data_IF_276292049993
#
_entry.id   IF_276292049993
#
_cell.length_a   1.000
_cell.length_b   1.000
_cell.length_c   1.000
_cell.angle_alpha   90.00
_cell.angle_beta   90.00
_cell.angle_gamma   90.00
#
_symmetry.space_group_name_H-M   'P 1'
#
loop_
_entity.id
_entity.type
_entity.pdbx_description
1 polymer ?
#
# COMPACT_ATOMS: atom_id res chain seq x y z
N UNK A 1 3.31 -3.08 -25.51
CA UNK A 1 3.99 -3.80 -24.81
C UNK A 1 3.26 -4.15 -23.70
N UNK A 2 3.06 -5.22 -22.88
CA UNK A 2 2.68 -5.39 -21.83
C UNK A 2 3.73 -5.61 -20.91
N UNK A 3 3.25 -4.64 -19.75
CA UNK A 3 4.01 -4.08 -19.37
C UNK A 3 4.59 -5.28 -18.06
N UNK A 4 5.90 -5.37 -17.63
CA UNK A 4 6.62 -6.21 -16.83
C UNK A 4 6.28 -6.18 -15.32
N UNK A 5 6.09 -7.22 -14.17
CA UNK A 5 5.64 -6.81 -12.94
C UNK A 5 7.16 -6.39 -12.30
N UNK A 6 6.75 -5.31 -11.36
CA UNK A 6 7.51 -4.96 -10.63
C UNK A 6 7.70 -5.92 -9.36
N UNK A 7 8.50 -6.15 -8.56
CA UNK A 7 8.91 -6.60 -7.43
C UNK A 7 9.68 -5.84 -6.42
N UNK A 8 9.05 -5.84 -5.19
CA UNK A 8 9.69 -5.13 -4.15
C UNK A 8 9.38 -6.30 -2.76
N UNK A 9 10.81 -6.15 -2.31
CA UNK A 9 11.03 -6.85 -0.97
C UNK A 9 11.21 -6.10 0.06
N UNK A 10 10.25 -5.83 1.40
CA UNK A 10 10.33 -4.97 2.58
C UNK A 10 10.92 -6.09 3.58
N UNK A 11 11.21 -5.34 4.12
CA UNK A 11 11.25 -5.84 5.72
C UNK A 11 10.00 -6.07 6.83
N UNK A 12 9.97 -7.01 7.52
CA UNK A 12 8.87 -7.40 8.20
C UNK A 12 9.97 -8.09 9.73
N UNK A 13 9.38 -7.22 11.12
CA UNK A 13 9.85 -7.70 12.32
C UNK A 13 8.87 -8.81 12.97
N UNK A 14 7.49 -9.23 12.67
CA UNK A 14 6.74 -9.70 12.85
C UNK A 14 6.35 -10.95 11.85
N UNK A 15 6.99 -11.62 10.71
CA UNK A 15 6.18 -12.27 9.81
C UNK A 15 5.34 -12.63 9.79
N UNK A 16 4.86 -13.38 10.94
CA UNK A 16 3.12 -14.19 11.57
C UNK A 16 2.15 -13.18 11.06
N UNK A 17 2.49 -11.88 12.40
CA UNK A 17 1.38 -11.11 11.88
C UNK A 17 1.35 -10.06 10.50
N UNK A 18 2.70 -9.62 9.55
CA UNK A 18 2.52 -9.21 8.16
C UNK A 18 1.72 -10.44 7.40
N UNK A 19 2.05 -11.73 7.66
CA UNK A 19 1.33 -12.57 6.92
C UNK A 19 0.18 -12.98 6.93
N UNK A 20 -0.27 -12.62 8.07
CA UNK A 20 -2.13 -12.38 8.08
C UNK A 20 -2.90 -10.98 7.68
N UNK A 21 -1.69 -10.10 8.16
CA UNK A 21 -2.02 -8.45 7.63
C UNK A 21 -2.45 -8.73 5.85
N UNK A 22 -1.16 -9.57 5.52
CA UNK A 22 -1.37 -9.03 3.82
C UNK A 22 -1.98 -10.29 3.23
N UNK A 23 -2.38 -11.51 3.75
CA UNK A 23 -3.17 -12.36 3.50
C UNK A 23 -4.59 -12.02 3.73
N UNK A 24 -5.17 -12.27 4.52
CA UNK A 24 -6.43 -11.70 5.35
C UNK A 24 -6.68 -10.56 5.27
N UNK A 25 -6.63 -9.64 5.93
CA UNK A 25 -6.87 -8.15 6.32
C UNK A 25 -6.94 -7.26 4.86
N UNK A 26 -5.75 -7.53 4.52
CA UNK A 26 -5.76 -6.80 2.84
C UNK A 26 -6.08 -7.90 2.01
N UNK A 27 -6.04 -8.84 1.97
CA UNK A 27 -6.56 -9.78 0.97
C UNK A 27 -5.86 -10.31 -0.07
N UNK A 28 -4.50 -10.26 -0.10
CA UNK A 28 -3.28 -11.01 -1.11
C UNK A 28 -3.71 -12.18 -1.23
N UNK A 29 -3.04 -12.96 -2.47
CA UNK A 29 -3.16 -14.05 -2.18
C UNK A 29 -1.48 -14.52 -2.30
N UNK A 30 -1.38 -15.58 -1.80
CA UNK A 30 -0.36 -16.00 -1.17
C UNK A 30 0.62 -17.12 -2.25
N UNK A 31 1.91 -16.49 -2.18
CA UNK A 31 2.64 -17.30 -3.37
C UNK A 31 3.75 -18.33 -2.43
N UNK A 32 4.41 -18.34 -2.83
CA UNK A 32 5.64 -19.09 -2.36
C UNK A 32 6.16 -18.55 -0.56
N UNK A 33 6.61 -19.47 0.27
CA UNK A 33 7.45 -19.07 1.33
C UNK A 33 8.17 -19.81 1.90
N UNK A 34 8.42 -19.63 3.10
CA UNK A 34 9.62 -20.21 3.54
C UNK A 34 9.18 -19.85 5.23
N UNK A 35 10.33 -20.17 6.19
CA UNK A 35 10.25 -20.04 7.50
C UNK A 35 10.73 -18.18 7.50
N UNK A 36 11.11 -17.62 6.80
CA UNK A 36 11.78 -16.32 6.97
C UNK A 36 11.70 -15.45 5.70
N UNK A 37 10.65 -15.92 4.97
CA UNK A 37 9.50 -14.63 4.14
C UNK A 37 8.48 -15.20 3.61
N UNK A 38 7.66 -14.18 3.19
CA UNK A 38 6.42 -14.79 1.92
C UNK A 38 6.10 -14.07 0.81
N UNK A 39 6.00 -14.63 -0.48
CA UNK A 39 5.85 -13.76 -1.83
C UNK A 39 4.21 -13.56 -1.56
N UNK A 40 3.84 -12.40 -2.12
CA UNK A 40 2.45 -12.28 -2.39
C UNK A 40 2.17 -11.99 -3.69
N UNK A 41 0.78 -12.48 -4.38
CA UNK A 41 0.31 -11.08 -5.27
C UNK A 41 -0.03 -10.02 -5.10
N UNK A 42 0.21 -8.85 -5.84
CA UNK A 42 0.48 -7.71 -5.45
C UNK A 42 -0.60 -7.01 -6.56
N UNK A 43 -1.74 -7.49 -6.81
CA UNK A 43 -2.07 -6.92 -8.42
C UNK A 43 -1.52 -6.92 -9.54
N UNK A 44 -1.10 -8.05 -9.38
CA UNK A 44 0.28 -8.63 -10.88
C UNK A 44 1.63 -8.30 -10.53
N UNK A 45 1.67 -7.69 -9.36
CA UNK A 45 3.07 -6.98 -9.16
C UNK A 45 3.42 -8.44 -7.48
N UNK A 46 4.73 -8.76 -7.61
CA UNK A 46 5.09 -8.92 -6.68
C UNK A 46 5.75 -8.48 -5.45
N UNK A 47 5.01 -8.80 -4.08
CA UNK A 47 5.43 -8.86 -2.86
C UNK A 47 5.79 -9.35 -2.30
N UNK A 48 7.48 -9.31 -1.25
CA UNK A 48 7.96 -10.45 -1.12
C UNK A 48 7.94 -9.90 0.74
N UNK A 49 7.67 -10.13 1.84
CA UNK A 49 8.00 -9.77 2.99
C UNK A 49 9.10 -10.62 3.43
N UNK A 50 10.05 -10.01 3.99
CA UNK A 50 11.31 -10.76 4.42
C UNK A 50 11.30 -10.28 6.08
N UNK A 51 11.56 -11.93 6.93
CA UNK A 51 11.57 -11.48 8.28
C UNK A 51 12.95 -10.57 8.62
N UNK A 52 12.93 -9.76 9.32
CA UNK A 52 14.29 -9.06 9.75
C UNK A 52 14.22 -8.00 11.09
N UNK A 53 15.07 -8.22 11.70
CA UNK A 53 15.15 -7.17 12.93
C UNK A 53 14.59 -5.80 12.81
N UNK A 54 14.03 -5.22 13.56
CA UNK A 54 12.80 -4.01 13.47
C UNK A 54 14.27 -3.10 13.24
N UNK A 55 13.66 -1.82 12.16
CA UNK A 55 15.26 -1.35 11.78
C UNK A 55 14.65 -0.15 12.42
N UNK A 56 15.27 1.26 12.47
CA UNK A 56 14.95 2.55 12.61
C UNK A 56 13.98 2.96 12.19
N UNK A 57 13.76 2.95 10.62
CA UNK A 57 12.50 3.66 10.15
C UNK A 57 11.22 3.28 9.88
N UNK A 58 11.15 2.11 11.36
CA UNK A 58 9.97 1.01 11.50
C UNK A 58 9.83 1.71 12.85
N UNK A 59 10.68 2.48 13.87
CA UNK A 59 10.49 2.90 14.83
C UNK A 59 10.06 4.43 14.89
N UNK A 60 10.25 5.34 14.01
CA UNK A 60 10.40 6.27 13.86
C UNK A 60 9.86 7.41 12.17
N UNK A 61 8.84 6.81 11.87
CA UNK A 61 8.41 7.22 11.02
C UNK A 61 8.58 9.07 9.92
N UNK A 62 9.87 9.02 9.47
CA UNK A 62 9.48 10.30 8.91
C UNK A 62 8.29 10.56 8.01
N UNK A 63 8.14 11.85 7.99
CA UNK A 63 6.70 12.27 7.48
C UNK A 63 6.83 13.34 6.77
N UNK A 64 6.35 14.42 5.12
CA UNK A 64 7.02 15.30 4.64
C UNK A 64 4.99 16.10 4.66
N UNK A 65 4.65 17.33 4.51
CA UNK A 65 3.44 17.82 4.95
C UNK A 65 3.57 17.93 2.96
N UNK A 66 2.07 17.61 2.89
CA UNK A 66 1.69 17.77 1.51
C UNK A 66 0.56 17.00 1.85
N UNK A 67 -0.31 18.41 1.10
CA UNK A 67 -1.94 19.14 1.36
C UNK A 67 -2.25 18.71 2.35
N UNK A 68 -1.90 19.55 3.35
CA UNK A 68 -1.95 19.35 5.03
C UNK A 68 -2.00 17.93 5.61
N UNK A 69 -1.46 17.12 4.87
CA UNK A 69 -1.05 16.09 5.77
C UNK A 69 0.06 15.66 5.28
N UNK A 70 0.51 15.01 7.01
CA UNK A 70 1.38 14.32 6.92
C UNK A 70 1.81 13.19 6.52
N UNK A 71 2.57 13.23 4.92
CA UNK A 71 2.64 11.77 4.39
C UNK A 71 4.18 11.34 4.52
N UNK A 72 4.05 9.67 5.35
CA UNK A 72 5.31 8.92 5.26
C UNK A 72 6.13 8.24 4.29
N UNK A 73 7.21 8.68 4.79
CA UNK A 73 8.65 8.01 3.74
C UNK A 73 9.34 7.42 4.39
N UNK A 74 9.79 6.26 3.76
CA UNK A 74 9.22 5.25 2.39
C UNK A 74 8.10 5.56 2.49
N UNK A 75 7.20 4.85 1.29
CA UNK A 75 5.76 4.52 1.54
C UNK A 75 5.83 3.67 -0.28
N UNK A 76 5.10 2.62 -0.73
CA UNK A 76 4.75 1.85 -1.80
C UNK A 76 2.93 1.49 -1.92
N UNK A 77 3.19 1.11 -3.25
CA UNK A 77 1.82 0.83 -3.02
C UNK A 77 1.40 0.94 -4.46
N UNK A 78 -0.19 0.76 -5.00
CA UNK A 78 -0.15 0.40 -6.59
C UNK A 78 -1.66 1.71 -6.57
N UNK A 79 -0.94 1.97 -8.17
CA UNK A 79 -2.50 2.79 -8.59
C UNK A 79 -3.01 1.62 -9.24
N UNK A 80 -4.33 1.76 -8.81
CA UNK A 80 -5.45 1.20 -8.69
C UNK A 80 -6.69 1.55 -9.87
N UNK A 81 -7.48 0.71 -10.42
CA UNK A 81 -8.71 0.70 -10.87
C UNK A 81 -9.57 1.74 -9.56
N UNK A 82 -10.39 2.22 -10.52
CA UNK A 82 -10.97 3.43 -9.26
C UNK A 82 -12.34 2.63 -8.30
N UNK A 83 -13.05 1.57 -8.96
CA UNK A 83 -13.90 0.43 -8.63
C UNK A 83 -12.60 -0.23 -7.39
N UNK A 84 -11.43 -0.78 -7.61
CA UNK A 84 -10.99 -1.74 -7.10
C UNK A 84 -10.83 -1.04 -6.00
N UNK A 85 -10.07 0.72 -6.11
CA UNK A 85 -9.19 1.16 -4.49
C UNK A 85 -10.53 2.06 -3.90
N UNK A 86 -11.93 1.71 -4.39
CA UNK A 86 -13.16 1.42 -3.68
C UNK A 86 -13.29 0.27 -2.78
N UNK A 87 -13.24 -0.87 -3.43
CA UNK A 87 -13.23 -2.05 -2.71
C UNK A 87 -12.69 -2.22 -1.44
N UNK A 88 -11.01 -1.96 -1.73
CA UNK A 88 -10.02 -1.87 -1.04
C UNK A 88 -10.45 -1.04 -0.08
N UNK A 89 -10.41 0.13 -0.28
CA UNK A 89 -10.83 0.78 1.14
C UNK A 89 -11.60 0.58 2.16
N UNK A 90 -13.06 -0.17 1.66
CA UNK A 90 -14.03 -0.72 2.24
C UNK A 90 -14.26 -1.92 2.57
N UNK A 91 -13.05 -2.86 1.97
CA UNK A 91 -12.08 -3.81 2.72
C UNK A 91 -11.39 -3.34 4.14
N UNK A 92 -10.70 -2.60 4.01
CA UNK A 92 -9.78 -2.00 5.08
C UNK A 92 -10.60 -1.62 6.47
N UNK A 93 -11.26 -1.02 5.63
CA UNK A 93 -12.65 -0.60 6.99
C UNK A 93 -12.97 -1.63 7.79
N UNK A 94 -13.79 -2.57 7.01
CA UNK A 94 -14.52 -4.15 7.59
C UNK A 94 -13.54 -4.33 8.63
N UNK A 95 -12.16 -4.58 8.52
CA UNK A 95 -11.34 -4.81 9.47
C UNK A 95 -11.11 -4.07 10.11
N UNK A 96 -11.31 -2.53 10.33
CA UNK A 96 -10.95 -1.94 11.76
C UNK A 96 -9.76 -1.34 11.15
N UNK A 97 -8.83 -1.30 9.93
CA UNK A 97 -7.48 -0.97 9.32
C UNK A 97 -7.91 0.53 9.84
N UNK A 98 -6.73 0.88 10.38
CA UNK A 98 -6.86 2.50 10.99
C UNK A 98 -5.50 3.42 9.57
N UNK A 99 -6.38 4.44 9.17
CA UNK A 99 -5.64 5.01 8.37
C UNK A 99 -4.70 6.04 8.70
N UNK A 100 -3.55 6.49 8.17
CA UNK A 100 -2.70 7.53 8.01
C UNK A 100 -3.40 8.47 7.70
N UNK A 101 -3.67 9.26 6.33
CA UNK A 101 -4.75 9.33 5.74
C UNK A 101 -6.08 8.59 4.89
N UNK A 102 -6.77 8.87 5.80
CA UNK A 102 -7.99 8.28 5.56
C UNK A 102 -8.28 8.82 3.88
N UNK A 103 -9.24 7.61 3.69
CA UNK A 103 -9.76 7.49 1.84
C UNK A 103 -10.84 8.74 1.72
N UNK A 104 -9.83 9.65 0.81
CA UNK A 104 -10.75 10.35 0.50
C UNK A 104 -9.88 10.93 -1.09
N UNK A 105 -11.27 11.63 -1.82
CA UNK A 105 -10.90 12.21 -3.05
C UNK A 105 -10.07 13.80 -3.31
N UNK A 106 -9.13 14.04 -4.16
CA UNK A 106 -8.31 14.82 -4.15
C UNK A 106 -9.05 15.44 -5.51
N UNK A 107 -8.89 16.98 -5.92
CA UNK A 107 -9.28 17.67 -6.54
C UNK A 107 -10.74 17.09 -7.30
N UNK A 108 -11.87 16.69 -6.62
CA UNK A 108 -12.94 16.24 -6.82
C UNK A 108 -13.78 16.61 -8.45
N UNK A 109 -13.72 16.68 -9.27
CA UNK A 109 -14.73 17.09 -10.49
C UNK A 109 -13.67 18.17 -11.49
N UNK A 110 -12.38 18.24 -10.83
CA UNK A 110 -11.36 18.84 -12.07
C UNK A 110 -10.47 17.94 -12.45
N UNK A 111 -9.50 18.75 -13.59
CA UNK A 111 -8.29 17.84 -13.77
C UNK A 111 -7.35 17.34 -12.87
N UNK A 112 -6.84 16.08 -12.91
CA UNK A 112 -6.07 15.46 -11.89
C UNK A 112 -7.06 14.46 -10.95
N UNK A 113 -8.36 14.82 -11.19
CA UNK A 113 -8.88 14.02 -9.57
C UNK A 113 -8.40 12.42 -9.65
N UNK A 114 -7.73 12.45 -8.34
CA UNK A 114 -7.47 10.92 -7.88
C UNK A 114 -7.97 11.25 -6.35
N UNK A 115 -8.35 9.80 -6.01
CA UNK A 115 -8.36 8.75 -4.69
C UNK A 115 -7.20 8.56 -4.31
N UNK A 116 -7.09 8.85 -3.11
CA UNK A 116 -5.87 8.49 -2.05
C UNK A 116 -6.05 8.22 -0.93
N UNK A 117 -5.34 6.87 -0.33
CA UNK A 117 -5.38 6.71 1.26
C UNK A 117 -4.25 5.87 1.46
N UNK A 118 -3.68 6.05 3.22
CA UNK A 118 -2.48 5.16 3.30
C UNK A 118 -2.46 4.90 4.89
N UNK A 119 -1.71 4.11 5.16
CA UNK A 119 -2.08 3.17 6.09
C UNK A 119 -0.64 2.44 6.48
N UNK A 120 -0.18 1.47 7.63
CA UNK A 120 0.51 0.56 7.85
C UNK A 120 0.34 -0.24 7.59
N UNK A 121 1.36 -1.47 7.64
CA UNK A 121 1.17 -2.55 7.85
C UNK A 121 1.95 -2.56 9.38
N UNK A 122 1.36 -3.68 10.19
CA UNK A 122 1.61 -4.09 11.49
C UNK A 122 3.15 -3.53 11.66
N UNK A 123 3.82 -3.60 10.88
CA UNK A 123 5.70 -3.81 11.50
C UNK A 123 6.11 -2.33 10.71
N UNK A 124 5.42 -1.37 10.46
CA UNK A 124 5.11 -0.10 10.30
C UNK A 124 5.95 0.56 8.88
N UNK A 125 5.41 -0.69 8.11
CA UNK A 125 5.83 -0.22 6.66
C UNK A 125 4.56 1.04 5.55
N UNK A 126 4.92 2.23 5.49
CA UNK A 126 3.60 2.69 5.14
C UNK A 126 3.08 2.46 3.71
N UNK A 127 1.98 2.16 3.08
CA UNK A 127 1.53 1.84 1.85
C UNK A 127 0.64 3.60 1.54
N UNK A 128 0.73 3.39 0.08
CA UNK A 128 -0.35 3.78 -0.64
C UNK A 128 -0.74 3.61 -1.69
N UNK A 129 -2.25 3.44 -1.65
CA UNK A 129 -2.89 3.26 -2.81
C UNK A 129 -3.45 4.72 -3.36
N UNK A 130 -3.50 4.51 -4.59
CA UNK A 130 -4.22 5.12 -5.46
C UNK A 130 -4.78 5.16 -6.68
N UNK A 131 -6.04 5.94 -7.02
CA UNK A 131 -6.70 5.71 -8.04
C UNK A 131 -6.77 7.35 -8.95
N UNK A 132 -6.79 7.18 -10.57
CA UNK A 132 -6.84 8.56 -11.40
C UNK A 132 -8.11 8.19 -12.09
N UNK A 133 -9.08 9.38 -12.11
CA UNK A 133 -10.36 9.38 -13.27
C UNK A 133 -9.63 9.37 -14.27
N UNK A 134 -8.53 10.31 -14.56
CA UNK A 134 -8.27 9.54 -15.87
C UNK A 134 -6.51 9.28 -15.97
N UNK A 135 -6.54 7.88 -16.31
CA UNK A 135 -4.93 7.71 -16.37
C UNK A 135 -3.80 8.40 -16.98
N UNK A 136 -4.50 9.21 -17.76
CA UNK A 136 -3.17 9.94 -19.03
C UNK A 136 -3.12 10.85 -18.07
N UNK A 137 -3.16 10.93 -16.93
CA UNK A 137 -2.97 12.15 -15.68
C UNK A 137 -1.64 11.55 -15.02
N UNK A 138 -1.76 10.56 -15.00
CA UNK A 138 -0.43 9.62 -13.97
C UNK A 138 0.87 10.40 -14.02
N UNK A 139 1.21 10.85 -15.02
CA UNK A 139 2.38 10.87 -15.72
C UNK A 139 2.34 12.24 -16.52
N UNK A 140 1.57 12.62 -16.43
CA UNK A 140 1.03 14.43 -17.29
C UNK A 140 2.15 15.10 -16.12
N UNK A 141 2.71 16.15 -16.86
CA UNK A 141 3.76 17.27 -16.25
C UNK A 141 2.57 18.24 -15.66
#
# INVERSE_FOLDING_TARGET
>A
MSLSPFHLAIPVYNLAGARTFYGEVFGLEEGRSSNQWVDFNFYGHQLVIHEHPKTASQESVHSNPVDGHDVPVPHFGIILGWEEWEALAERLKSFGTEFVIEPYIRFKGQVGEQATMFLFDPCGNALEFKAFKDMSQLFAK
#
